data_IF_007892265152
#
_entry.id   IF_007892265152
#
_cell.length_a   1.000
_cell.length_b   1.000
_cell.length_c   1.000
_cell.angle_alpha   90.00
_cell.angle_beta   90.00
_cell.angle_gamma   90.00
#
_symmetry.space_group_name_H-M   'P 1'
#
loop_
_entity.id
_entity.type
_entity.pdbx_description
1 polymer ?
#
# COMPACT_ATOMS: atom_id res chain seq x y z
N UNK A 1 -41.23 1.26 -12.59
CA UNK A 1 -41.72 2.02 -13.54
C UNK A 1 -42.51 0.45 -14.27
N UNK A 2 -43.56 -0.19 -13.80
CA UNK A 2 -43.99 -1.82 -14.70
C UNK A 2 -45.09 -1.41 -15.97
N UNK A 3 -44.37 -1.30 -17.37
CA UNK A 3 -45.53 -1.78 -18.24
C UNK A 3 -46.24 -2.79 -18.29
N UNK A 4 -47.63 -2.86 -19.18
CA UNK A 4 -48.69 -3.36 -19.17
C UNK A 4 -48.71 -3.51 -20.26
N UNK A 5 -48.84 -5.34 -20.58
CA UNK A 5 -49.09 -5.52 -22.32
C UNK A 5 -50.63 -5.24 -22.13
N UNK A 6 -51.36 -4.12 -22.82
CA UNK A 6 -52.92 -4.21 -23.25
C UNK A 6 -53.30 -4.52 -24.92
N UNK A 7 -53.97 -5.48 -25.40
CA UNK A 7 -54.37 -5.45 -26.60
C UNK A 7 -52.67 -5.52 -27.35
N UNK A 8 -51.79 -6.49 -26.85
CA UNK A 8 -50.69 -6.15 -27.72
C UNK A 8 -50.03 -4.59 -27.97
N UNK A 9 -49.99 -4.29 -27.00
CA UNK A 9 -49.27 -2.71 -26.57
C UNK A 9 -49.22 -2.27 -25.39
N UNK A 10 -47.91 -1.93 -25.42
CA UNK A 10 -47.34 -1.52 -24.11
C UNK A 10 -47.53 -0.19 -23.03
N UNK A 11 -48.28 0.00 -22.01
CA UNK A 11 -48.53 0.75 -21.78
C UNK A 11 -48.27 1.19 -20.39
N UNK A 12 -48.14 2.23 -19.71
CA UNK A 12 -48.24 2.62 -18.11
C UNK A 12 -49.23 3.20 -17.55
N UNK A 13 -49.43 2.90 -16.21
CA UNK A 13 -50.40 3.63 -15.45
C UNK A 13 -49.64 4.93 -15.12
N UNK A 14 -50.52 5.51 -15.08
CA UNK A 14 -50.10 6.76 -15.06
C UNK A 14 -50.09 7.02 -13.13
N UNK A 15 -51.42 6.34 -12.74
CA UNK A 15 -50.97 6.45 -10.96
C UNK A 15 -49.99 6.29 -10.80
N UNK A 16 -49.45 5.18 -11.25
CA UNK A 16 -47.83 4.56 -10.88
C UNK A 16 -46.86 5.98 -10.94
N UNK A 17 -46.99 6.30 -12.46
CA UNK A 17 -46.38 7.47 -12.63
C UNK A 17 -46.30 8.57 -11.81
N UNK A 18 -47.42 8.93 -11.56
CA UNK A 18 -47.69 9.48 -10.08
C UNK A 18 -46.80 9.49 -9.05
N UNK A 19 -46.71 8.72 -8.25
CA UNK A 19 -45.87 8.45 -7.64
C UNK A 19 -44.33 8.24 -7.61
N UNK A 20 -43.69 7.73 -8.85
CA UNK A 20 -42.73 7.54 -9.14
C UNK A 20 -42.01 8.73 -9.63
N UNK A 21 -42.35 9.23 -10.36
CA UNK A 21 -42.17 11.21 -11.09
C UNK A 21 -42.95 12.12 -10.69
N UNK A 22 -43.09 12.08 -8.99
CA UNK A 22 -44.04 13.40 -8.61
C UNK A 22 -43.56 15.02 -8.91
N UNK A 23 -42.38 14.87 -9.33
CA UNK A 23 -42.02 16.47 -10.05
C UNK A 23 -42.29 16.63 -11.43
N UNK A 24 -42.80 15.29 -12.14
CA UNK A 24 -43.44 15.55 -13.46
C UNK A 24 -44.64 16.31 -13.51
N UNK A 25 -45.37 15.60 -12.02
CA UNK A 25 -46.86 15.61 -12.29
C UNK A 25 -47.31 16.43 -11.05
N UNK A 26 -46.46 17.66 -11.08
CA UNK A 26 -46.28 19.04 -10.21
C UNK A 26 -47.91 19.66 -10.99
N UNK A 27 -48.70 19.47 -9.96
CA UNK A 27 -50.22 20.77 -10.41
C UNK A 27 -50.93 20.10 -10.85
N UNK A 28 -50.78 18.55 -11.27
CA UNK A 28 -51.98 17.15 -11.19
C UNK A 28 -52.36 16.79 -10.28
N UNK A 29 -53.97 16.90 -10.29
CA UNK A 29 -54.47 16.05 -9.41
C UNK A 29 -54.79 14.57 -9.27
N UNK A 30 -54.77 14.37 -10.83
CA UNK A 30 -55.02 13.20 -11.31
C UNK A 30 -54.42 12.99 -13.04
N UNK A 31 -54.59 11.51 -12.85
CA UNK A 31 -53.42 11.24 -14.47
C UNK A 31 -54.56 11.87 -15.66
N UNK A 32 -56.12 12.00 -15.86
CA UNK A 32 -57.15 12.61 -16.04
C UNK A 32 -56.68 14.26 -16.87
N UNK A 33 -56.27 14.83 -15.53
CA UNK A 33 -55.74 16.00 -15.34
C UNK A 33 -54.38 16.17 -16.08
N UNK A 34 -53.64 15.37 -16.09
CA UNK A 34 -52.46 15.32 -16.72
C UNK A 34 -52.68 15.08 -18.47
N UNK A 35 -52.99 14.23 -18.89
CA UNK A 35 -53.67 13.87 -20.57
C UNK A 35 -54.27 15.23 -20.53
N UNK A 36 -54.88 16.16 -19.87
CA UNK A 36 -55.57 17.29 -20.64
C UNK A 36 -54.43 18.09 -20.42
N UNK A 37 -53.61 18.53 -19.68
CA UNK A 37 -52.82 19.35 -19.38
C UNK A 37 -51.42 19.56 -20.53
N UNK A 38 -50.85 18.24 -20.44
CA UNK A 38 -49.96 17.54 -21.57
C UNK A 38 -50.50 18.00 -23.14
N UNK A 39 -51.48 17.81 -23.26
CA UNK A 39 -52.38 17.66 -24.00
C UNK A 39 -52.35 16.73 -25.25
N UNK A 40 -52.48 15.77 -24.96
CA UNK A 40 -52.09 13.91 -25.29
C UNK A 40 -52.95 13.67 -26.43
N UNK A 41 -52.93 13.10 -26.91
CA UNK A 41 -54.06 12.38 -28.11
C UNK A 41 -54.46 11.62 -28.16
N UNK A 42 -55.50 11.33 -28.29
CA UNK A 42 -56.61 10.15 -27.36
C UNK A 42 -56.52 8.71 -28.36
N UNK A 43 -55.07 8.76 -29.33
CA UNK A 43 -54.63 7.29 -29.33
C UNK A 43 -53.18 6.83 -29.12
N UNK A 44 -52.71 7.90 -28.15
CA UNK A 44 -51.80 7.72 -26.76
C UNK A 44 -51.48 7.39 -25.40
N UNK A 45 -53.15 7.12 -25.04
CA UNK A 45 -53.46 6.60 -24.26
C UNK A 45 -55.03 6.06 -23.86
N UNK A 46 -55.09 5.00 -23.38
CA UNK A 46 -56.50 4.04 -22.84
C UNK A 46 -56.88 4.81 -21.60
N UNK A 47 -58.49 4.50 -21.64
CA UNK A 47 -59.24 3.56 -20.50
C UNK A 47 -59.12 2.28 -20.19
N UNK A 48 -58.89 1.45 -18.88
CA UNK A 48 -59.06 0.41 -18.63
C UNK A 48 -59.12 0.04 -17.38
N UNK A 49 -59.91 -0.66 -16.87
CA UNK A 49 -60.53 -1.50 -15.37
C UNK A 49 -60.09 -2.61 -15.34
N UNK A 50 -59.15 -3.09 -13.78
CA UNK A 50 -58.88 -4.16 -13.38
C UNK A 50 -60.36 -5.31 -13.33
N UNK A 51 -59.76 -6.45 -13.68
CA UNK A 51 -60.77 -7.60 -13.82
C UNK A 51 -60.13 -8.61 -13.39
N UNK A 52 -60.23 -9.73 -13.26
CA UNK A 52 -59.66 -10.67 -12.51
C UNK A 52 -59.27 -11.66 -13.57
N UNK A 53 -59.48 -11.70 -14.75
CA UNK A 53 -58.32 -12.26 -15.75
C UNK A 53 -57.24 -10.75 -16.83
N UNK A 54 -57.18 -9.81 -15.74
CA UNK A 54 -55.96 -8.69 -16.35
C UNK A 54 -56.81 -7.22 -16.33
N UNK A 55 -56.54 -6.56 -17.57
CA UNK A 55 -56.76 -5.53 -17.76
C UNK A 55 -58.19 -5.18 -19.27
N UNK A 56 -59.05 -4.54 -19.08
CA UNK A 56 -60.14 -4.67 -20.22
C UNK A 56 -60.21 -3.16 -20.39
N UNK A 57 -59.99 -2.80 -21.97
CA UNK A 57 -60.34 -1.44 -22.36
C UNK A 57 -61.65 -0.69 -22.09
N UNK A 58 -62.16 0.39 -21.94
CA UNK A 58 -63.19 0.84 -21.55
C UNK A 58 -63.42 2.32 -22.23
N UNK A 59 -64.52 2.64 -22.14
CA UNK A 59 -65.00 4.46 -22.83
C UNK A 59 -64.19 5.36 -21.88
N UNK A 60 -64.29 4.99 -20.30
CA UNK A 60 -63.45 5.99 -19.55
C UNK A 60 -64.67 6.74 -18.44
N UNK A 61 -65.71 6.63 -19.49
CA UNK A 61 -67.37 6.92 -18.45
C UNK A 61 -66.89 7.33 -16.71
N UNK A 62 -66.17 5.65 -16.39
CA UNK A 62 -66.13 5.90 -15.06
C UNK A 62 -65.10 6.26 -14.67
N UNK A 63 -65.43 7.22 -13.52
CA UNK A 63 -63.88 8.19 -13.23
C UNK A 63 -63.84 7.27 -11.98
N UNK A 64 -64.57 6.55 -10.71
CA UNK A 64 -63.92 5.56 -10.11
C UNK A 64 -63.03 4.37 -10.32
N UNK A 65 -63.81 3.68 -11.81
CA UNK A 65 -63.16 2.35 -11.88
C UNK A 65 -62.38 2.21 -12.93
N UNK A 66 -62.61 3.47 -13.84
CA UNK A 66 -61.42 2.99 -15.19
C UNK A 66 -60.55 3.93 -14.53
N UNK A 67 -58.95 3.69 -15.23
CA UNK A 67 -57.82 4.17 -14.71
C UNK A 67 -57.27 4.67 -16.31
N UNK A 68 -56.27 5.68 -16.25
CA UNK A 68 -55.73 5.68 -17.77
C UNK A 68 -54.22 4.94 -17.78
N UNK A 69 -53.84 4.45 -18.53
CA UNK A 69 -53.08 3.93 -19.23
C UNK A 69 -52.54 4.60 -20.34
N UNK A 70 -51.10 5.18 -20.40
CA UNK A 70 -50.63 6.12 -21.41
C UNK A 70 -49.62 5.05 -21.64
N UNK A 71 -49.54 5.17 -23.29
CA UNK A 71 -48.51 3.96 -24.16
C UNK A 71 -47.10 4.44 -23.88
N UNK A 72 -46.12 3.22 -23.79
CA UNK A 72 -45.19 3.54 -23.14
C UNK A 72 -44.76 4.10 -23.97
N UNK A 73 -44.36 3.76 -25.26
CA UNK A 73 -43.31 4.38 -26.20
C UNK A 73 -43.25 6.13 -25.77
N UNK A 74 -44.57 6.77 -25.99
CA UNK A 74 -45.25 8.56 -25.90
C UNK A 74 -44.53 8.91 -25.02
N UNK A 75 -44.64 8.08 -23.66
CA UNK A 75 -44.44 8.58 -22.18
C UNK A 75 -42.41 8.69 -22.15
N UNK A 76 -42.13 7.78 -22.70
CA UNK A 76 -40.85 7.48 -23.01
C UNK A 76 -39.74 8.59 -23.45
N UNK A 77 -40.42 8.83 -24.69
CA UNK A 77 -39.81 9.79 -25.93
C UNK A 77 -40.12 11.33 -25.30
N UNK A 78 -41.39 11.05 -24.13
CA UNK A 78 -41.41 12.90 -23.99
C UNK A 78 -41.14 13.55 -22.37
N UNK A 79 -40.43 11.97 -21.97
CA UNK A 79 -39.97 12.36 -20.73
C UNK A 79 -38.97 11.52 -19.71
N UNK A 80 -38.43 10.38 -20.90
CA UNK A 80 -37.61 9.57 -20.25
C UNK A 80 -35.66 10.11 -21.74
N UNK A 81 -35.47 11.06 -21.31
CA UNK A 81 -34.41 11.07 -22.27
C UNK A 81 -33.55 9.79 -22.49
N UNK A 82 -33.23 9.30 -23.01
CA UNK A 82 -32.80 8.09 -23.77
C UNK A 82 -33.64 6.82 -23.86
N UNK A 83 -34.41 6.69 -25.07
CA UNK A 83 -35.21 6.15 -25.94
C UNK A 83 -35.07 6.39 -27.06
N UNK A 84 -33.87 5.03 -27.27
CA UNK A 84 -33.92 4.27 -28.33
C UNK A 84 -35.15 3.70 -28.69
N UNK A 85 -35.46 3.58 -30.13
CA UNK A 85 -36.97 3.41 -30.22
C UNK A 85 -36.41 1.88 -30.44
N UNK A 86 -37.27 0.56 -30.15
CA UNK A 86 -37.26 -0.50 -30.05
C UNK A 86 -37.28 -0.81 -31.90
N UNK A 87 -36.13 -1.63 -32.05
CA UNK A 87 -35.53 -2.49 -32.79
C UNK A 87 -34.03 -3.04 -32.45
N UNK A 88 -34.41 -4.21 -32.47
CA UNK A 88 -32.92 -5.10 -31.79
C UNK A 88 -32.52 -4.42 -30.30
N UNK A 89 -32.91 -6.18 -29.39
CA UNK A 89 -32.30 -5.94 -28.06
C UNK A 89 -30.98 -5.58 -28.08
N UNK A 90 -30.36 -4.29 -28.90
CA UNK A 90 -28.91 -4.32 -28.31
C UNK A 90 -29.17 -4.16 -26.60
N UNK A 91 -29.00 -5.60 -26.38
CA UNK A 91 -27.98 -5.43 -25.33
C UNK A 91 -26.88 -4.06 -24.71
N UNK A 92 -27.30 -3.84 -23.94
CA UNK A 92 -26.61 -3.05 -23.00
C UNK A 92 -25.21 -4.23 -23.65
N UNK A 93 -24.11 -3.20 -24.29
CA UNK A 93 -23.53 -4.42 -24.42
C UNK A 93 -22.33 -4.04 -23.39
N UNK A 94 -22.91 -4.80 -22.16
CA UNK A 94 -21.73 -4.60 -21.20
C UNK A 94 -20.32 -5.58 -21.64
N UNK A 95 -19.69 -4.31 -21.45
CA UNK A 95 -18.39 -5.38 -22.22
C UNK A 95 -17.62 -6.60 -21.20
N UNK A 96 -18.35 -7.11 -21.79
CA UNK A 96 -18.90 -8.75 -21.31
C UNK A 96 -16.85 -9.33 -21.60
N UNK A 97 -16.37 -9.10 -21.08
CA UNK A 97 -14.80 -9.43 -21.71
C UNK A 97 -15.27 -10.93 -21.16
N UNK A 98 -14.00 -11.85 -22.50
CA UNK A 98 -13.53 -12.65 -21.41
C UNK A 98 -13.03 -13.47 -20.03
N UNK A 99 -13.75 -14.25 -19.89
CA UNK A 99 -12.76 -14.38 -17.92
C UNK A 99 -11.76 -14.34 -17.58
N UNK A 100 -11.31 -13.50 -17.17
CA UNK A 100 -9.57 -13.27 -16.82
C UNK A 100 -9.12 -15.17 -16.34
N UNK A 101 -7.61 -14.95 -16.56
CA UNK A 101 -7.14 -16.38 -16.06
C UNK A 101 -7.74 -16.75 -14.89
N UNK A 102 -7.45 -17.94 -14.96
CA UNK A 102 -8.03 -18.43 -13.37
C UNK A 102 -6.47 -18.48 -12.49
N UNK A 103 -6.62 -17.85 -10.94
CA UNK A 103 -5.86 -17.78 -10.13
C UNK A 103 -5.71 -19.58 -9.01
N UNK A 104 -4.42 -19.76 -9.61
CA UNK A 104 -4.45 -21.19 -8.44
C UNK A 104 -4.47 -20.22 -6.84
N UNK A 105 -4.49 -20.75 -6.13
CA UNK A 105 -4.58 -20.56 -4.13
C UNK A 105 -4.54 -21.88 -3.52
N UNK A 106 -3.38 -21.64 -2.55
CA UNK A 106 -3.20 -22.62 -1.55
C UNK A 106 -3.99 -23.26 -0.95
N UNK A 107 -3.95 -24.01 -0.57
CA UNK A 107 -5.00 -24.92 0.54
C UNK A 107 -5.72 -23.54 1.78
N UNK A 108 -4.34 -22.87 2.17
CA UNK A 108 -4.42 -22.20 3.19
C UNK A 108 -4.63 -20.22 2.97
N UNK A 109 -4.66 -20.40 1.42
CA UNK A 109 -5.64 -19.22 0.87
C UNK A 109 -6.91 -19.34 0.59
N UNK A 110 -7.45 -20.87 0.81
CA UNK A 110 -8.92 -20.44 0.45
C UNK A 110 -9.80 -20.74 1.61
N UNK A 111 -10.64 -20.41 1.63
CA UNK A 111 -12.08 -20.00 2.05
C UNK A 111 -12.30 -21.86 2.87
N UNK A 112 -12.53 -21.31 4.43
CA UNK A 112 -13.56 -22.82 5.18
C UNK A 112 -14.56 -22.40 5.18
N UNK A 113 -15.40 -23.19 5.50
CA UNK A 113 -16.40 -22.69 6.07
C UNK A 113 -16.90 -22.68 7.85
N UNK A 114 -17.79 -23.38 8.13
CA UNK A 114 -17.73 -22.90 9.66
C UNK A 114 -17.05 -24.79 10.80
N UNK A 115 -16.70 -25.46 9.65
CA UNK A 115 -16.47 -26.74 10.23
C UNK A 115 -15.26 -27.18 9.83
N UNK A 116 -14.53 -25.95 9.14
CA UNK A 116 -13.04 -26.34 8.57
C UNK A 116 -12.95 -26.91 6.77
N UNK A 117 -13.82 -27.34 6.70
CA UNK A 117 -13.77 -27.72 5.63
C UNK A 117 -13.48 -26.79 4.38
N UNK A 118 -12.55 -26.81 3.30
CA UNK A 118 -12.20 -25.88 2.42
C UNK A 118 -13.14 -26.04 1.44
N UNK A 119 -13.63 -24.87 0.91
CA UNK A 119 -14.45 -24.40 0.20
C UNK A 119 -13.56 -23.84 -1.68
N UNK A 120 -14.27 -24.92 -2.08
CA UNK A 120 -13.33 -25.02 -3.32
C UNK A 120 -14.20 -23.37 -4.38
N UNK A 121 -13.60 -22.55 -4.65
CA UNK A 121 -14.27 -21.08 -5.30
C UNK A 121 -13.09 -20.92 -6.63
N UNK A 122 -13.91 -21.01 -7.81
CA UNK A 122 -13.16 -20.59 -9.16
C UNK A 122 -12.51 -19.34 -8.75
N UNK A 123 -11.59 -18.77 -8.57
CA UNK A 123 -11.05 -17.54 -8.46
C UNK A 123 -10.50 -16.97 -10.01
N UNK A 124 -10.86 -15.56 -10.22
CA UNK A 124 -10.01 -15.40 -11.52
C UNK A 124 -9.62 -14.32 -11.76
N UNK A 125 -8.34 -13.69 -12.25
CA UNK A 125 -8.02 -12.16 -12.31
C UNK A 125 -6.46 -12.09 -12.37
N UNK A 126 -5.79 -10.99 -11.37
CA UNK A 126 -5.09 -11.11 -10.74
C UNK A 126 -5.06 -10.64 -9.04
N UNK A 127 -3.84 -11.03 -8.39
CA UNK A 127 -3.52 -11.10 -6.51
C UNK A 127 -3.73 -9.59 -6.35
N UNK A 128 -4.91 -8.88 -6.65
CA UNK A 128 -5.38 -7.50 -6.72
C UNK A 128 -7.03 -7.20 -6.38
N UNK A 129 -7.22 -6.72 -5.44
CA UNK A 129 -8.58 -6.89 -4.45
C UNK A 129 -9.85 -6.36 -5.65
N UNK A 130 -9.12 -5.23 -6.47
CA UNK A 130 -10.19 -5.10 -7.81
C UNK A 130 -9.93 -5.37 -8.69
N UNK A 131 -9.15 -6.65 -8.93
CA UNK A 131 -9.41 -7.37 -10.41
C UNK A 131 -9.26 -8.76 -10.14
N UNK A 132 -9.62 -9.26 -8.24
CA UNK A 132 -10.09 -10.65 -7.95
C UNK A 132 -11.23 -11.07 -8.11
N UNK A 133 -11.93 -11.66 -8.62
CA UNK A 133 -13.22 -12.04 -9.11
C UNK A 133 -13.63 -13.59 -8.57
N UNK A 134 -14.74 -13.78 -8.12
CA UNK A 134 -15.17 -15.75 -7.30
C UNK A 134 -16.48 -15.41 -8.22
N UNK A 135 -16.24 -16.75 -8.60
CA UNK A 135 -17.63 -17.37 -8.77
C UNK A 135 -18.80 -17.58 -7.99
N UNK A 136 -19.67 -16.86 -8.60
CA UNK A 136 -21.11 -16.83 -7.55
C UNK A 136 -21.42 -18.19 -7.15
N UNK A 137 -21.33 -18.92 -8.40
CA UNK A 137 -22.27 -20.34 -7.97
C UNK A 137 -21.71 -21.67 -7.02
N UNK A 138 -19.89 -21.03 -7.00
CA UNK A 138 -19.12 -21.81 -6.10
C UNK A 138 -19.10 -21.59 -5.14
N UNK A 139 -19.62 -20.06 -4.72
CA UNK A 139 -20.18 -19.43 -3.64
C UNK A 139 -21.39 -19.78 -2.62
N UNK A 140 -22.06 -19.94 -3.45
CA UNK A 140 -23.28 -20.68 -3.46
C UNK A 140 -23.90 -21.89 -3.15
N UNK A 141 -22.77 -23.21 -3.81
CA UNK A 141 -22.40 -24.06 -3.23
C UNK A 141 -21.93 -24.40 -1.99
N UNK A 142 -21.11 -23.95 -1.65
CA UNK A 142 -19.93 -23.93 -0.40
C UNK A 142 -20.44 -23.36 0.69
N UNK A 143 -21.02 -22.35 0.39
CA UNK A 143 -21.66 -21.59 1.79
C UNK A 143 -23.12 -22.21 1.72
N UNK A 144 -23.77 -22.71 0.96
CA UNK A 144 -25.10 -23.02 1.42
C UNK A 144 -26.07 -22.05 0.76
N UNK A 145 -25.85 -20.67 0.65
CA UNK A 145 -26.46 -19.53 -0.25
C UNK A 145 -27.43 -19.84 -0.95
N UNK A 146 -28.40 -20.57 -1.00
CA UNK A 146 -29.64 -20.62 -1.63
C UNK A 146 -29.81 -19.15 -2.60
N UNK A 147 -30.17 -19.39 -4.04
CA UNK A 147 -30.72 -17.78 -4.72
C UNK A 147 -29.90 -17.04 -4.60
N UNK A 148 -28.58 -17.05 -4.48
CA UNK A 148 -26.97 -15.82 -4.47
C UNK A 148 -27.29 -15.08 -5.90
N UNK A 149 -27.46 -15.49 -6.16
CA UNK A 149 -28.21 -15.00 -7.90
C UNK A 149 -28.72 -14.12 -8.28
N UNK A 150 -30.30 -14.57 -7.59
CA UNK A 150 -31.24 -13.73 -8.00
C UNK A 150 -31.17 -12.62 -6.85
N UNK A 151 -30.03 -13.16 -5.77
CA UNK A 151 -30.47 -11.72 -4.54
C UNK A 151 -29.38 -10.94 -5.12
N UNK A 152 -28.45 -10.92 -6.01
CA UNK A 152 -27.43 -9.92 -5.93
C UNK A 152 -28.12 -8.99 -7.36
N UNK A 153 -28.32 -9.87 -8.83
CA UNK A 153 -29.43 -9.10 -10.09
C UNK A 153 -30.28 -8.68 -9.61
N UNK A 154 -31.09 -8.43 -8.11
CA UNK A 154 -32.30 -8.26 -8.23
C UNK A 154 -32.09 -6.61 -7.84
N UNK A 155 -32.41 -5.84 -9.00
CA UNK A 155 -32.44 -4.09 -8.87
C UNK A 155 -33.22 -3.64 -7.80
N UNK A 156 -34.66 -4.15 -7.43
CA UNK A 156 -35.55 -3.85 -6.59
C UNK A 156 -34.93 -3.91 -5.27
N UNK A 157 -34.30 -4.51 -4.67
CA UNK A 157 -34.45 -4.99 -3.04
C UNK A 157 -32.70 -5.42 -2.80
N UNK A 158 -31.73 -5.81 -3.66
CA UNK A 158 -30.29 -6.37 -3.18
C UNK A 158 -29.45 -4.72 -3.04
N UNK A 159 -29.14 -3.57 -3.62
CA UNK A 159 -28.47 -2.84 -3.45
C UNK A 159 -27.35 -2.90 -3.95
N UNK A 160 -26.90 -4.16 -4.68
CA UNK A 160 -25.78 -4.56 -5.40
C UNK A 160 -25.72 -3.63 -6.67
N UNK A 161 -24.19 -3.53 -7.20
CA UNK A 161 -24.16 -2.54 -8.39
C UNK A 161 -22.91 -3.23 -8.88
N UNK A 162 -23.62 -3.19 -10.23
CA UNK A 162 -22.61 -3.51 -11.89
C UNK A 162 -21.23 -3.03 -11.55
N UNK A 163 -20.17 -3.55 -12.07
CA UNK A 163 -18.57 -3.59 -11.70
C UNK A 163 -18.00 -2.92 -10.19
N UNK A 164 -19.01 -2.51 -9.42
CA UNK A 164 -18.58 -2.88 -7.89
C UNK A 164 -18.40 -3.68 -7.18
N UNK A 165 -19.84 -4.68 -7.45
CA UNK A 165 -19.84 -5.88 -6.69
C UNK A 165 -19.98 -6.96 -7.30
N UNK A 166 -19.90 -6.65 -8.47
CA UNK A 166 -20.46 -8.06 -9.41
C UNK A 166 -19.91 -7.59 -10.83
N UNK A 167 -19.48 -8.80 -11.55
CA UNK A 167 -19.35 -8.74 -12.81
C UNK A 167 -19.83 -9.77 -13.69
N UNK A 168 -20.24 -9.40 -14.96
CA UNK A 168 -20.26 -10.66 -15.47
C UNK A 168 -18.96 -11.14 -16.75
N UNK A 169 -18.98 -12.30 -16.95
CA UNK A 169 -17.90 -13.17 -17.77
C UNK A 169 -18.54 -13.95 -18.61
N UNK A 170 -17.65 -13.92 -19.88
CA UNK A 170 -17.81 -15.41 -20.81
C UNK A 170 -16.93 -16.49 -20.60
N UNK A 171 -17.40 -17.57 -20.48
CA UNK A 171 -16.14 -18.96 -19.98
C UNK A 171 -16.55 -19.86 -20.90
N UNK A 172 -15.58 -20.37 -21.36
CA UNK A 172 -15.36 -21.66 -22.46
C UNK A 172 -16.02 -22.86 -22.01
N UNK A 173 -17.05 -23.63 -22.14
CA UNK A 173 -17.48 -24.95 -21.65
C UNK A 173 -17.16 -26.20 -22.71
N UNK A 174 -16.85 -26.93 -22.38
CA UNK A 174 -16.84 -28.02 -23.35
C UNK A 174 -17.97 -28.68 -23.36
N UNK A 175 -18.51 -28.90 -23.79
CA UNK A 175 -20.30 -29.72 -24.08
C UNK A 175 -20.27 -31.25 -24.90
N UNK A 176 -20.26 -32.04 -24.07
CA UNK A 176 -20.54 -33.20 -24.79
C UNK A 176 -21.71 -33.52 -25.28
N UNK A 177 -21.62 -33.79 -26.74
CA UNK A 177 -22.87 -34.18 -27.57
C UNK A 177 -23.65 -35.54 -26.59
N UNK A 178 -25.11 -34.75 -26.82
CA UNK A 178 -25.67 -36.25 -26.48
C UNK A 178 -25.63 -37.56 -27.40
N UNK A 179 -24.98 -37.01 -28.69
CA UNK A 179 -25.05 -38.22 -29.66
C UNK A 179 -23.99 -38.74 -29.86
N UNK A 180 -23.15 -39.20 -29.07
CA UNK A 180 -21.85 -39.93 -29.30
C UNK A 180 -20.46 -39.20 -30.47
N UNK A 181 -20.57 -38.02 -30.98
CA UNK A 181 -19.77 -37.72 -31.64
C UNK A 181 -18.71 -36.49 -31.23
N UNK A 182 -17.21 -36.97 -31.29
CA UNK A 182 -15.99 -36.35 -31.23
C UNK A 182 -15.79 -34.98 -31.47
N UNK A 183 -16.76 -34.29 -31.73
CA UNK A 183 -16.98 -32.80 -32.21
C UNK A 183 -16.92 -31.71 -30.70
N UNK A 184 -16.43 -31.34 -30.07
CA UNK A 184 -16.13 -30.90 -29.35
C UNK A 184 -16.97 -29.47 -29.56
N UNK A 185 -17.71 -28.99 -29.33
CA UNK A 185 -18.18 -27.68 -29.61
C UNK A 185 -17.88 -26.90 -28.32
N UNK A 186 -17.26 -25.85 -28.06
CA UNK A 186 -16.76 -24.77 -27.18
C UNK A 186 -17.99 -24.40 -27.09
N UNK A 187 -18.94 -23.87 -26.28
CA UNK A 187 -19.82 -23.42 -25.70
C UNK A 187 -19.24 -21.63 -25.01
N UNK A 188 -19.82 -20.40 -25.50
CA UNK A 188 -19.35 -19.45 -24.47
C UNK A 188 -20.71 -19.21 -23.71
N UNK A 189 -20.06 -19.50 -22.39
CA UNK A 189 -21.48 -19.05 -21.53
C UNK A 189 -21.31 -18.46 -20.55
N UNK A 190 -22.41 -16.90 -20.05
CA UNK A 190 -22.57 -15.64 -19.43
C UNK A 190 -22.30 -16.59 -17.72
N UNK A 191 -21.27 -16.16 -16.92
CA UNK A 191 -21.45 -16.38 -15.88
C UNK A 191 -21.23 -15.14 -14.55
N UNK A 192 -21.84 -15.38 -13.81
CA UNK A 192 -21.50 -14.33 -12.56
C UNK A 192 -20.80 -14.61 -11.40
N UNK A 193 -19.62 -14.01 -11.49
CA UNK A 193 -18.80 -13.54 -10.82
C UNK A 193 -19.18 -12.18 -9.48
N UNK A 194 -18.28 -12.55 -8.38
CA UNK A 194 -18.39 -11.35 -7.45
C UNK A 194 -16.95 -10.69 -7.47
N UNK A 195 -17.19 -9.47 -7.36
CA UNK A 195 -15.78 -8.71 -7.25
C UNK A 195 -15.48 -8.96 -5.21
N UNK A 196 -14.32 -8.78 -4.92
CA UNK A 196 -13.80 -8.78 -3.27
C UNK A 196 -14.96 -8.13 -2.51
N UNK A 197 -15.21 -6.99 -3.17
CA UNK A 197 -16.38 -5.95 -2.29
C UNK A 197 -17.45 -6.76 -2.17
N UNK A 198 -17.63 -6.96 -3.16
CA UNK A 198 -19.56 -8.14 -3.33
C UNK A 198 -19.13 -9.45 -2.48
N UNK A 199 -18.03 -10.11 -2.66
CA UNK A 199 -17.75 -11.63 -1.82
C UNK A 199 -18.29 -10.81 -0.16
N UNK A 200 -17.32 -9.91 0.53
CA UNK A 200 -17.12 -9.25 1.54
C UNK A 200 -18.97 -8.89 1.82
N UNK A 201 -19.79 -8.08 1.26
CA UNK A 201 -21.31 -7.54 1.52
C UNK A 201 -21.82 -9.05 1.36
N UNK A 202 -21.53 -9.89 0.85
CA UNK A 202 -22.76 -11.19 0.55
C UNK A 202 -22.34 -11.81 2.22
N UNK A 203 -21.17 -12.04 2.20
CA UNK A 203 -20.80 -12.83 3.91
C UNK A 203 -21.27 -11.84 5.13
N UNK A 204 -21.12 -10.71 4.65
CA UNK A 204 -21.96 -9.59 6.27
C UNK A 204 -23.17 -9.67 6.23
N UNK A 205 -24.03 -9.67 4.96
CA UNK A 205 -25.14 -9.56 5.01
C UNK A 205 -26.06 -10.87 5.18
N UNK A 206 -25.21 -11.20 5.01
CA UNK A 206 -26.05 -13.36 5.01
C UNK A 206 -26.46 -13.49 6.43
N UNK A 207 -27.86 -14.05 6.60
CA UNK A 207 -28.39 -14.12 7.96
C UNK A 207 -28.15 -16.03 8.26
N UNK A 208 -27.28 -16.59 6.62
CA UNK A 208 -26.98 -17.59 7.43
C UNK A 208 -25.45 -18.00 7.88
N UNK A 209 -25.64 -18.26 9.26
CA UNK A 209 -24.46 -18.41 9.86
C UNK A 209 -22.98 -19.11 9.17
N UNK A 210 -23.21 -19.46 8.02
CA UNK A 210 -22.35 -20.72 7.30
C UNK A 210 -21.29 -19.54 6.96
N UNK A 211 -21.03 -18.32 6.81
CA UNK A 211 -19.82 -17.80 6.61
C UNK A 211 -19.61 -16.79 8.29
N UNK A 212 -20.31 -17.57 9.50
CA UNK A 212 -19.56 -16.28 10.27
C UNK A 212 -18.36 -16.69 10.68
N UNK A 213 -17.65 -18.05 10.27
CA UNK A 213 -15.91 -18.23 10.99
C UNK A 213 -15.40 -17.16 10.17
N UNK A 214 -15.60 -16.78 8.83
CA UNK A 214 -14.79 -15.73 8.11
C UNK A 214 -14.81 -14.53 8.30
N UNK A 215 -16.80 -14.06 8.62
CA UNK A 215 -16.87 -13.24 8.76
C UNK A 215 -16.49 -12.82 10.18
N UNK A 216 -16.30 -13.17 11.86
CA UNK A 216 -15.44 -13.33 12.75
C UNK A 216 -13.53 -13.24 12.34
N UNK A 217 -13.43 -14.00 11.54
CA UNK A 217 -11.58 -13.68 11.23
C UNK A 217 -11.72 -12.22 10.65
N UNK A 218 -12.42 -11.97 9.55
CA UNK A 218 -12.13 -10.62 8.97
C UNK A 218 -12.71 -9.46 9.81
N UNK A 219 -13.38 -9.73 11.06
CA UNK A 219 -13.71 -8.38 11.61
C UNK A 219 -12.73 -8.18 12.69
N UNK A 220 -12.36 -9.39 13.28
CA UNK A 220 -11.12 -9.42 14.25
C UNK A 220 -9.65 -9.20 14.07
N UNK A 221 -9.38 -9.33 12.63
CA UNK A 221 -8.35 -8.93 12.18
C UNK A 221 -8.17 -7.76 11.88
N UNK A 222 -9.54 -6.73 10.63
CA UNK A 222 -9.43 -5.56 11.15
C UNK A 222 -9.52 -4.40 12.06
N UNK A 223 -10.16 -5.16 12.63
CA UNK A 223 -10.00 -4.34 14.33
C UNK A 223 -8.52 -4.49 15.16
N UNK A 224 -8.34 -5.99 15.08
CA UNK A 224 -6.84 -5.80 15.07
C UNK A 224 -5.51 -5.16 14.70
N UNK A 225 -6.00 -4.68 13.29
CA UNK A 225 -5.05 -3.80 12.05
C UNK A 225 -5.14 -2.50 12.65
N UNK A 226 -6.71 -1.97 13.04
CA UNK A 226 -6.99 -1.13 13.10
C UNK A 226 -6.55 0.01 14.60
N UNK A 227 -7.23 -1.14 15.35
CA UNK A 227 -7.45 -0.57 16.60
C UNK A 227 -7.01 -1.40 17.80
N UNK A 228 -6.06 -2.81 17.10
CA UNK A 228 -5.35 -3.24 18.35
C UNK A 228 -3.89 -2.72 18.66
N UNK A 229 -3.67 -3.44 20.44
CA UNK A 229 -2.34 -3.25 20.66
C UNK A 229 -1.14 -3.41 19.98
N UNK A 230 -0.02 -3.25 20.10
CA UNK A 230 1.16 -3.49 19.22
C UNK A 230 1.42 -4.89 19.43
N UNK A 231 0.95 -5.44 20.50
CA UNK A 231 1.14 -7.28 20.94
C UNK A 231 0.19 -7.75 20.01
N UNK A 232 -1.06 -7.32 19.89
CA UNK A 232 -1.84 -7.80 19.51
C UNK A 232 -1.67 -8.31 17.22
N UNK A 233 -1.19 -6.24 17.17
CA UNK A 233 -0.53 -6.43 15.61
C UNK A 233 0.18 -7.48 15.64
N UNK A 234 1.35 -7.56 16.27
CA UNK A 234 2.62 -8.69 15.73
C UNK A 234 1.95 -9.76 16.15
N UNK A 235 1.26 -9.94 16.77
CA UNK A 235 0.41 -11.92 16.52
C UNK A 235 -0.38 -12.00 15.19
N UNK A 236 -1.07 -10.68 14.73
CA UNK A 236 -1.76 -10.78 13.77
C UNK A 236 -1.04 -11.18 12.62
N UNK A 237 0.32 -9.75 12.66
CA UNK A 237 1.18 -10.21 11.26
C UNK A 237 1.76 -11.93 11.33
N UNK A 238 2.45 -12.42 12.49
CA UNK A 238 2.70 -13.90 12.44
C UNK A 238 1.79 -14.94 12.02
N UNK A 239 0.73 -14.50 12.43
CA UNK A 239 -0.71 -15.41 11.78
C UNK A 239 -0.74 -15.15 10.10
N UNK A 240 -0.62 -14.00 9.46
CA UNK A 240 -1.00 -13.85 8.40
C UNK A 240 0.24 -14.27 7.62
N UNK A 241 1.54 -14.41 8.18
CA UNK A 241 2.89 -14.70 7.78
C UNK A 241 3.03 -15.92 7.66
N UNK A 242 2.19 -16.34 8.12
CA UNK A 242 2.85 -18.17 8.53
C UNK A 242 4.17 -18.23 9.71
N UNK A 243 4.64 -17.10 9.94
CA UNK A 243 6.29 -17.36 10.92
C UNK A 243 5.32 -16.75 12.10
N UNK A 244 6.45 -17.16 13.58
CA UNK A 244 6.32 -17.08 14.67
C UNK A 244 5.99 -16.23 15.27
N UNK A 245 4.88 -15.53 15.95
CA UNK A 245 5.32 -14.44 17.01
C UNK A 245 6.77 -13.66 17.46
N UNK A 246 7.38 -14.47 17.59
CA UNK A 246 8.87 -14.53 18.03
C UNK A 246 9.60 -13.89 16.76
N UNK A 247 9.72 -13.74 15.58
CA UNK A 247 10.39 -14.00 14.58
C UNK A 247 9.68 -12.31 14.25
N UNK A 248 8.32 -12.26 14.31
CA UNK A 248 7.78 -10.93 14.06
C UNK A 248 7.99 -9.68 15.20
N UNK A 249 8.10 -10.36 16.34
CA UNK A 249 8.83 -9.46 17.50
C UNK A 249 10.13 -9.00 17.13
N UNK A 250 10.59 -10.64 16.58
CA UNK A 250 12.48 -10.08 16.05
C UNK A 250 12.40 -9.01 15.15
N UNK A 251 11.80 -9.04 13.66
CA UNK A 251 11.52 -8.11 12.84
C UNK A 251 11.27 -6.61 13.43
N UNK A 252 9.92 -6.98 13.68
CA UNK A 252 9.49 -5.43 14.37
C UNK A 252 9.67 -4.69 15.86
N UNK A 253 10.35 -5.14 16.45
CA UNK A 253 11.07 -4.69 17.34
C UNK A 253 12.55 -4.18 17.69
N UNK A 254 12.94 -4.83 16.19
CA UNK A 254 14.07 -4.02 15.81
C UNK A 254 14.21 -3.04 14.79
N UNK A 255 12.59 -2.22 14.43
CA UNK A 255 12.48 -1.15 13.68
C UNK A 255 12.38 -0.17 14.91
N UNK A 256 13.80 0.09 15.47
CA UNK A 256 14.29 1.25 15.37
C UNK A 256 15.82 0.72 15.31
N UNK A 257 16.75 1.13 14.55
CA UNK A 257 17.90 0.01 14.41
C UNK A 257 18.72 0.12 15.13
N UNK A 258 18.74 -0.94 16.04
CA UNK A 258 19.98 -1.15 17.05
C UNK A 258 20.36 -2.42 16.65
N UNK A 259 21.63 -2.78 15.04
CA UNK A 259 21.58 -4.19 15.17
C UNK A 259 22.60 -4.18 16.15
N UNK A 260 22.68 -5.67 16.26
CA UNK A 260 23.92 -5.77 17.48
C UNK A 260 24.77 -6.05 16.89
N UNK A 261 26.41 -5.27 17.54
CA UNK A 261 27.85 -5.20 16.61
C UNK A 261 28.91 -5.32 18.09
N UNK A 262 29.92 -6.06 17.68
CA UNK A 262 31.26 -5.93 18.40
C UNK A 262 31.93 -4.89 18.03
N UNK A 263 32.23 -3.97 18.83
CA UNK A 263 33.22 -2.97 18.74
C UNK A 263 34.93 -2.75 19.62
N UNK A 264 34.94 -1.77 19.23
CA UNK A 264 36.37 -1.36 19.60
C UNK A 264 36.52 0.30 20.15
N UNK A 265 36.72 0.59 21.45
CA UNK A 265 36.44 2.36 21.91
C UNK A 265 37.82 2.24 22.41
N UNK A 266 38.38 3.27 21.93
CA UNK A 266 39.58 3.86 22.39
C UNK A 266 39.62 4.78 23.44
N UNK A 267 40.39 4.63 24.58
CA UNK A 267 40.07 5.30 26.02
C UNK A 267 41.51 6.29 26.02
N UNK A 268 42.20 6.29 25.45
CA UNK A 268 43.42 7.15 25.39
C UNK A 268 44.79 6.17 25.30
N UNK A 269 45.73 7.15 25.72
CA UNK A 269 47.26 6.40 25.45
C UNK A 269 47.75 5.88 27.06
N UNK A 270 48.67 4.91 27.23
CA UNK A 270 48.88 5.05 29.07
C UNK A 270 49.52 6.17 29.09
N UNK A 271 49.92 6.54 28.56
CA UNK A 271 50.65 8.29 29.34
C UNK A 271 49.54 8.79 30.08
N UNK A 272 49.04 8.94 28.91
CA UNK A 272 47.22 9.90 30.04
C UNK A 272 46.85 8.95 30.73
N UNK A 273 46.53 7.82 30.80
CA UNK A 273 46.23 7.02 31.73
C UNK A 273 46.63 6.25 33.00
N UNK A 274 47.79 6.37 32.87
CA UNK A 274 49.02 5.33 33.49
C UNK A 274 48.27 5.31 35.31
N UNK A 275 48.34 7.05 35.36
CA UNK A 275 47.89 7.24 37.07
C UNK A 275 46.22 7.06 37.16
N UNK A 276 45.42 6.86 36.76
CA UNK A 276 44.44 6.71 36.57
C UNK A 276 43.95 5.41 36.54
N UNK A 277 44.10 4.76 35.54
CA UNK A 277 43.72 3.09 35.72
C UNK A 277 45.01 1.78 36.16
N UNK A 278 46.20 2.92 37.28
CA UNK A 278 47.10 1.79 37.85
C UNK A 278 47.92 0.84 37.05
N UNK A 279 48.27 1.72 35.71
CA UNK A 279 48.81 0.46 34.90
C UNK A 279 51.01 0.43 34.85
N UNK A 280 51.04 -0.80 35.45
CA UNK A 280 52.70 -1.23 35.62
C UNK A 280 53.56 -0.29 34.30
N UNK A 281 54.59 0.00 34.99
CA UNK A 281 55.73 1.15 34.43
C UNK A 281 55.91 -0.05 32.92
N UNK A 282 56.11 -1.47 33.40
CA UNK A 282 56.19 -2.22 32.14
C UNK A 282 55.75 -1.74 30.82
N UNK A 283 54.72 -0.83 30.96
CA UNK A 283 53.83 -0.85 29.34
C UNK A 283 54.40 0.57 28.81
N UNK A 284 54.82 0.83 27.66
CA UNK A 284 55.15 2.05 26.77
C UNK A 284 53.93 3.19 27.21
N UNK A 285 54.59 4.12 27.26
CA UNK A 285 53.77 5.10 27.02
C UNK A 285 53.04 5.83 25.58
N UNK A 286 53.42 5.08 24.73
CA UNK A 286 52.81 5.30 23.22
C UNK A 286 51.97 4.71 22.85
N UNK A 287 51.53 3.39 23.82
CA UNK A 287 50.74 2.46 23.87
C UNK A 287 49.45 2.55 24.18
N UNK A 288 48.21 2.15 23.42
CA UNK A 288 46.91 2.97 23.11
C UNK A 288 46.21 2.08 24.04
N UNK A 289 45.08 2.16 24.92
CA UNK A 289 44.38 1.94 25.52
C UNK A 289 42.94 1.91 25.44
N UNK A 290 42.06 0.50 25.06
CA UNK A 290 40.96 0.32 24.53
C UNK A 290 40.00 -0.97 25.30
N UNK A 291 38.54 -0.27 24.97
CA UNK A 291 37.57 -1.12 26.00
C UNK A 291 37.10 -1.93 24.49
N UNK A 292 37.01 -3.62 24.53
CA UNK A 292 36.40 -3.83 23.86
C UNK A 292 35.29 -4.78 24.12
N UNK A 293 34.26 -4.62 23.19
CA UNK A 293 33.08 -5.76 23.84
C UNK A 293 32.37 -6.07 22.45
N UNK A 294 30.88 -6.66 23.24
CA UNK A 294 29.12 -6.91 22.46
C UNK A 294 28.26 -6.01 23.01
N UNK A 295 27.51 -5.35 21.95
CA UNK A 295 26.38 -5.03 22.24
C UNK A 295 25.21 -5.31 21.43
N UNK A 296 24.02 -5.68 21.82
CA UNK A 296 22.93 -4.93 20.82
C UNK A 296 22.38 -3.81 20.74
N UNK A 297 23.05 -3.02 21.39
CA UNK A 297 22.62 -1.49 21.15
C UNK A 297 23.96 -0.59 21.40
N UNK A 298 24.67 -0.39 20.01
CA UNK A 298 25.96 0.94 20.12
C UNK A 298 25.70 2.24 20.84
N UNK A 299 24.78 2.85 20.66
CA UNK A 299 24.56 4.00 20.94
C UNK A 299 23.64 4.48 22.80
N UNK A 300 23.37 2.87 22.87
CA UNK A 300 22.85 2.50 24.67
C UNK A 300 24.88 2.16 25.26
N UNK A 301 25.22 1.88 24.55
CA UNK A 301 26.29 1.52 25.38
C UNK A 301 27.20 2.65 25.05
N UNK A 302 27.67 3.00 24.17
CA UNK A 302 28.24 4.54 24.16
C UNK A 302 28.13 5.05 25.20
N UNK A 303 26.79 6.17 25.78
CA UNK A 303 26.23 6.41 26.60
C UNK A 303 26.77 5.96 28.22
N UNK A 304 26.51 4.49 28.32
CA UNK A 304 26.86 3.91 29.36
C UNK A 304 28.40 4.31 29.38
N UNK A 305 29.34 3.96 28.40
CA UNK A 305 30.72 3.98 28.76
C UNK A 305 30.99 5.57 28.71
N UNK A 306 30.57 6.51 28.46
CA UNK A 306 30.71 7.57 28.59
C UNK A 306 30.31 8.32 30.20
N UNK A 307 29.32 7.51 30.91
CA UNK A 307 28.96 7.73 32.27
C UNK A 307 29.98 7.28 32.80
N UNK A 308 30.71 5.89 32.65
CA UNK A 308 31.72 5.05 33.11
C UNK A 308 33.27 5.71 33.18
N UNK A 309 33.66 5.70 32.01
CA UNK A 309 35.02 5.97 31.58
C UNK A 309 35.08 7.46 31.27
N UNK A 310 34.16 8.14 30.47
CA UNK A 310 34.22 9.85 30.60
C UNK A 310 34.64 10.61 31.73
N UNK A 311 34.03 10.09 32.94
CA UNK A 311 34.29 10.75 34.28
C UNK A 311 36.06 10.55 34.86
N UNK A 312 36.56 10.04 33.93
CA UNK A 312 37.95 9.49 34.79
C UNK A 312 38.58 10.34 33.97
N UNK A 313 39.68 10.99 34.56
CA UNK A 313 40.56 12.23 34.46
C UNK A 313 41.35 11.42 33.30
N UNK A 314 41.52 12.26 32.44
CA UNK A 314 42.27 12.33 31.18
C UNK A 314 41.98 11.19 30.49
N UNK A 315 40.91 10.95 30.18
CA UNK A 315 39.97 9.62 29.40
C UNK A 315 39.74 10.91 28.12
N UNK A 316 39.47 10.06 26.79
CA UNK A 316 39.23 10.68 25.75
C UNK A 316 38.47 9.06 24.80
N UNK A 317 37.35 8.86 24.99
CA UNK A 317 36.79 7.96 23.96
C UNK A 317 36.04 8.24 23.36
N UNK A 318 36.81 7.04 21.62
CA UNK A 318 36.27 7.30 20.54
C UNK A 318 36.20 5.85 19.83
N UNK A 319 34.77 5.85 19.27
CA UNK A 319 34.32 4.27 18.37
C UNK A 319 35.64 4.25 17.64
N UNK A 320 36.21 3.07 17.48
CA UNK A 320 37.14 3.79 16.44
C UNK A 320 37.02 2.32 15.41
N UNK A 321 36.41 1.26 15.88
CA UNK A 321 35.61 0.03 14.52
C UNK A 321 34.58 -0.60 15.63
N UNK A 322 33.57 -1.18 14.30
CA UNK A 322 32.77 -1.82 14.90
C UNK A 322 32.55 -2.52 13.80
N UNK A 323 31.90 -4.07 13.92
CA UNK A 323 31.18 -5.00 12.92
C UNK A 323 29.89 -5.31 13.40
N UNK A 324 28.73 -5.47 12.75
CA UNK A 324 27.26 -5.29 12.55
C UNK A 324 27.29 -7.20 12.78
N UNK A 325 26.87 -8.00 13.85
CA UNK A 325 26.80 -9.37 14.18
C UNK A 325 25.27 -9.72 14.46
N UNK A 326 24.95 -11.37 13.73
CA UNK A 326 23.19 -11.52 13.93
C UNK A 326 22.69 -11.50 15.33
N UNK A 327 22.35 -10.83 16.23
CA UNK A 327 21.74 -11.73 17.31
C UNK A 327 21.42 -12.92 18.14
N UNK A 328 21.89 -13.67 17.27
CA UNK A 328 21.98 -14.97 17.75
C UNK A 328 23.61 -15.62 18.01
N UNK A 329 23.95 -14.75 17.61
CA UNK A 329 25.32 -15.05 17.51
C UNK A 329 26.37 -14.18 18.56
N UNK A 330 25.46 -13.38 19.18
CA UNK A 330 26.32 -12.74 20.34
C UNK A 330 27.56 -12.85 21.53
N UNK A 331 26.35 -14.36 22.13
CA UNK A 331 27.60 -14.95 22.92
C UNK A 331 28.85 -15.72 22.45
N UNK A 332 28.55 -16.27 20.97
CA UNK A 332 29.46 -16.80 20.39
C UNK A 332 30.49 -15.79 19.98
N UNK A 333 30.43 -15.01 19.20
CA UNK A 333 31.29 -13.54 18.18
C UNK A 333 31.86 -13.13 19.83
N UNK A 334 31.29 -12.78 21.18
CA UNK A 334 32.12 -12.45 22.23
C UNK A 334 33.09 -13.31 22.90
N UNK A 335 32.75 -14.37 23.08
CA UNK A 335 33.76 -15.50 22.87
C UNK A 335 34.68 -15.88 22.24
N UNK A 336 34.68 -15.93 21.14
CA UNK A 336 35.69 -15.25 20.03
C UNK A 336 36.28 -14.31 19.95
N UNK A 337 35.90 -13.59 20.18
CA UNK A 337 36.55 -12.17 20.27
C UNK A 337 37.82 -11.92 21.97
N UNK A 338 37.32 -12.37 22.95
CA UNK A 338 37.94 -12.78 23.84
C UNK A 338 39.41 -14.04 24.06
N UNK A 339 38.59 -15.04 23.39
CA UNK A 339 39.78 -16.14 22.44
C UNK A 339 40.91 -15.06 21.75
N UNK A 340 40.89 -14.64 20.29
CA UNK A 340 41.48 -13.76 19.62
C UNK A 340 42.20 -12.79 20.59
N UNK A 341 41.62 -12.01 21.57
CA UNK A 341 42.78 -11.21 22.15
C UNK A 341 43.43 -11.84 22.87
N UNK A 342 43.09 -12.81 23.80
CA UNK A 342 43.94 -13.52 24.54
C UNK A 342 45.16 -14.17 23.58
N UNK A 343 44.65 -14.50 22.57
CA UNK A 343 45.66 -15.41 22.08
C UNK A 343 46.90 -14.23 21.34
N UNK A 344 46.40 -12.94 20.98
CA UNK A 344 47.41 -12.14 21.13
C UNK A 344 48.04 -11.30 21.90
N UNK A 345 47.81 -11.78 22.85
CA UNK A 345 48.02 -11.31 24.61
C UNK A 345 48.50 -9.58 24.05
N UNK A 346 47.23 -9.35 23.95
CA UNK A 346 46.28 -7.87 24.13
C UNK A 346 45.57 -7.33 25.54
N UNK A 347 45.20 -8.35 26.93
CA UNK A 347 44.80 -7.88 27.56
C UNK A 347 45.60 -7.17 28.70
N UNK A 348 44.67 -6.04 28.94
CA UNK A 348 45.38 -5.40 30.02
C UNK A 348 44.50 -5.91 31.38
N UNK A 349 45.75 -6.52 32.02
CA UNK A 349 45.24 -6.78 33.80
C UNK A 349 45.13 -5.67 34.42
N UNK A 350 44.11 -5.77 34.85
CA UNK A 350 43.26 -4.64 35.86
C UNK A 350 41.91 -5.33 36.73
N UNK A 351 42.41 -4.71 37.86
CA UNK A 351 41.56 -5.47 39.15
C UNK A 351 39.65 -4.99 38.66
N UNK A 352 39.12 -4.04 38.04
CA UNK A 352 38.30 -3.44 38.43
C UNK A 352 37.91 -3.71 36.59
N UNK A 353 38.24 -4.27 35.63
CA UNK A 353 38.17 -4.32 34.28
C UNK A 353 38.45 -5.33 33.57
N UNK A 354 38.00 -6.02 32.94
CA UNK A 354 38.37 -7.57 32.25
C UNK A 354 38.64 -7.53 31.11
N UNK A 355 37.69 -6.44 30.67
CA UNK A 355 37.03 -6.43 29.05
C UNK A 355 38.43 -5.09 28.55
N UNK A 356 39.57 -4.22 29.09
CA UNK A 356 40.37 -3.58 28.83
C UNK A 356 41.65 -4.24 27.94
N UNK A 357 42.37 -3.84 27.15
CA UNK A 357 43.20 -4.37 25.84
C UNK A 357 44.22 -2.69 25.96
N UNK A 358 45.56 -3.35 25.61
CA UNK A 358 46.50 -2.53 25.43
C UNK A 358 47.44 -3.00 23.78
N UNK A 359 47.48 -2.41 23.24
CA UNK A 359 48.52 -2.03 22.18
C UNK A 359 49.04 -1.22 20.94
N UNK A 360 49.70 -1.29 20.79
CA UNK A 360 50.67 -0.17 19.75
C UNK A 360 49.82 0.08 18.58
N UNK A 361 50.05 1.24 17.85
CA UNK A 361 48.99 2.03 16.86
C UNK A 361 49.67 1.07 15.29
N UNK A 362 50.28 0.73 15.87
CA UNK A 362 51.20 -0.61 14.17
C UNK A 362 50.25 -1.68 14.32
N UNK A 363 49.42 -1.99 15.99
CA UNK A 363 48.60 -3.27 15.57
C UNK A 363 47.24 -3.46 15.39
N UNK A 364 46.79 -2.15 15.21
CA UNK A 364 45.67 -1.82 14.90
C UNK A 364 45.22 -2.21 13.68
N UNK A 365 45.81 -1.93 12.69
CA UNK A 365 45.42 -2.71 11.30
C UNK A 365 45.43 -4.26 11.71
N UNK A 366 45.51 -4.86 12.35
CA UNK A 366 45.77 -6.29 12.50
C UNK A 366 44.17 -6.26 13.37
N UNK A 367 43.61 -5.52 14.42
CA UNK A 367 43.17 -5.98 15.25
C UNK A 367 41.68 -5.72 14.50
N UNK A 368 41.53 -4.68 13.36
CA UNK A 368 40.50 -4.30 12.61
C UNK A 368 40.18 -5.41 11.79
N UNK A 369 40.95 -6.40 11.75
CA UNK A 369 40.89 -7.55 10.42
C UNK A 369 40.21 -8.39 11.29
N UNK A 370 40.48 -8.56 12.55
CA UNK A 370 40.06 -9.48 13.10
C UNK A 370 38.74 -9.70 13.61
N UNK A 371 38.29 -8.03 13.97
CA UNK A 371 37.03 -7.55 13.81
C UNK A 371 36.04 -8.20 12.15
N UNK A 372 36.49 -7.49 11.39
CA UNK A 372 36.33 -7.75 10.01
C UNK A 372 35.58 -9.35 9.90
N UNK A 373 36.34 -10.20 10.35
CA UNK A 373 36.60 -11.91 10.32
C UNK A 373 35.42 -12.34 11.01
N UNK A 374 35.72 -12.23 12.11
CA UNK A 374 34.29 -12.43 13.29
C UNK A 374 32.90 -11.79 12.64
N UNK A 375 32.52 -10.49 12.43
CA UNK A 375 31.45 -9.53 11.76
C UNK A 375 31.25 -10.57 10.16
N UNK A 376 31.82 -11.04 9.43
CA UNK A 376 31.67 -11.77 8.67
C UNK A 376 31.20 -13.09 8.94
N UNK A 377 31.95 -13.89 9.93
CA UNK A 377 31.44 -15.13 9.88
C UNK A 377 29.73 -15.35 11.10
N UNK A 378 29.71 -14.27 11.91
CA UNK A 378 28.58 -14.21 12.62
C UNK A 378 27.60 -13.03 11.78
N UNK A 379 27.80 -12.51 10.29
CA UNK A 379 26.63 -11.58 10.20
C UNK A 379 25.04 -12.35 9.76
N UNK A 380 25.01 -14.15 9.71
CA UNK A 380 23.76 -14.29 9.45
C UNK A 380 22.65 -13.66 8.77
N UNK A 381 21.61 -13.84 9.04
CA UNK A 381 20.36 -13.66 8.69
C UNK A 381 20.44 -11.67 8.20
N UNK A 382 21.40 -10.96 8.66
CA UNK A 382 21.38 -9.51 8.92
C UNK A 382 21.73 -9.28 7.62
N UNK A 383 22.73 -10.38 6.40
CA UNK A 383 23.84 -10.29 5.71
C UNK A 383 23.28 -8.91 4.68
N UNK A 384 22.31 -9.35 3.99
CA UNK A 384 21.64 -8.60 2.99
C UNK A 384 21.00 -7.22 3.74
N UNK A 385 20.47 -6.85 4.67
CA UNK A 385 20.85 -5.16 5.31
C UNK A 385 21.77 -4.88 6.03
N UNK A 386 22.85 -5.38 6.10
CA UNK A 386 24.29 -4.61 6.28
C UNK A 386 25.08 -4.23 5.56
N UNK A 387 24.27 -4.95 4.10
CA UNK A 387 24.83 -4.92 2.63
C UNK A 387 24.14 -3.55 2.25
N UNK A 388 22.55 -3.54 2.41
CA UNK A 388 21.89 -2.41 1.85
C UNK A 388 22.51 -0.91 2.92
N UNK A 389 22.87 -1.41 3.95
CA UNK A 389 23.31 -0.19 4.95
C UNK A 389 24.65 0.50 4.34
N UNK A 390 25.66 -0.59 4.11
CA UNK A 390 26.60 -0.30 3.67
C UNK A 390 27.06 0.60 2.07
N UNK A 391 25.38 0.22 1.17
CA UNK A 391 25.58 0.71 0.04
C UNK A 391 25.07 2.36 0.46
N UNK A 392 23.83 2.37 1.39
CA UNK A 392 23.68 3.74 1.34
C UNK A 392 24.30 4.27 2.06
N UNK A 393 25.08 4.18 3.18
CA UNK A 393 26.50 4.81 3.52
C UNK A 393 27.57 5.06 2.62
N UNK A 394 27.79 4.91 1.49
CA UNK A 394 28.11 5.27 0.17
C UNK A 394 27.51 6.12 -0.37
N UNK A 395 26.67 6.18 -0.99
CA UNK A 395 25.69 6.81 -1.56
C UNK A 395 25.53 8.36 -0.90
N UNK A 396 25.45 7.86 -0.01
CA UNK A 396 25.28 9.69 1.26
C UNK A 396 26.50 10.38 0.99
N UNK A 397 27.71 9.77 1.22
CA UNK A 397 29.02 10.08 1.46
C UNK A 397 29.22 10.43 -0.27
N UNK A 398 28.94 9.98 -1.55
CA UNK A 398 28.78 10.63 -2.74
C UNK A 398 28.24 11.62 -3.09
N UNK A 399 26.51 11.75 -2.65
CA UNK A 399 26.00 12.79 -2.63
C UNK A 399 26.43 14.22 -2.05
N UNK A 400 27.24 13.71 -0.81
CA UNK A 400 27.72 15.30 -0.04
C UNK A 400 28.26 15.26 -0.48
N UNK A 401 29.64 15.12 -1.25
CA UNK A 401 30.50 15.29 -2.24
C UNK A 401 30.29 15.98 -3.34
N UNK A 402 29.46 15.29 -4.27
CA UNK A 402 28.85 15.81 -5.39
C UNK A 402 27.79 17.45 -4.96
N UNK A 403 27.26 17.47 -3.62
CA UNK A 403 26.79 18.54 -3.39
C UNK A 403 28.23 19.91 -2.95
N UNK A 404 29.22 19.49 -2.41
CA UNK A 404 30.54 20.49 -2.39
C UNK A 404 31.13 20.69 -3.75
N UNK A 405 31.21 19.63 -4.64
CA UNK A 405 31.54 19.77 -5.74
C UNK A 405 30.79 20.65 -6.48
N UNK A 406 29.51 20.79 -6.39
CA UNK A 406 28.29 22.30 -6.82
C UNK A 406 28.77 23.20 -6.40
N UNK A 407 28.82 23.24 -5.19
CA UNK A 407 28.62 24.58 -4.08
C UNK A 407 30.36 25.01 -5.06
N UNK A 408 31.30 24.74 -5.02
CA UNK A 408 32.76 24.95 -5.42
C UNK A 408 32.50 25.52 -6.84
N UNK A 409 31.91 24.84 -7.77
CA UNK A 409 31.71 25.28 -9.25
C UNK A 409 30.43 26.48 -8.88
N UNK A 410 29.65 27.10 -8.37
CA UNK A 410 28.71 28.23 -8.34
C UNK A 410 29.92 28.97 -7.40
N UNK A 411 30.71 29.02 -6.71
CA UNK A 411 31.03 29.83 -5.84
C UNK A 411 32.06 30.36 -7.25
N UNK A 412 33.02 29.88 -7.84
CA UNK A 412 33.83 30.46 -8.57
C UNK A 412 33.95 31.01 -10.13
N UNK A 413 32.14 30.44 -10.22
CA UNK A 413 31.37 31.21 -10.74
C UNK A 413 30.71 32.65 -10.89
N UNK A 414 30.57 32.92 -9.67
CA UNK A 414 30.33 33.92 -9.35
C UNK A 414 31.40 34.89 -9.10
N UNK A 415 32.20 34.50 -8.55
CA UNK A 415 34.00 35.31 -8.41
C UNK A 415 34.34 35.68 -9.74
N UNK A 416 34.03 35.20 -10.79
CA UNK A 416 34.19 35.39 -12.05
C UNK A 416 33.57 36.30 -12.73
N UNK A 417 32.21 36.12 -12.71
CA UNK A 417 31.18 37.26 -12.75
C UNK A 417 31.59 38.32 -11.86
N UNK A 418 31.55 38.76 -10.71
CA UNK A 418 32.36 39.93 -10.03
C UNK A 418 33.37 40.34 -10.61
N UNK A 419 34.63 39.85 -11.11
CA UNK A 419 35.84 40.29 -11.79
C UNK A 419 35.32 40.66 -13.28
N UNK A 420 34.28 40.16 -14.26
CA UNK A 420 34.26 40.87 -15.09
C UNK A 420 33.18 42.26 -15.17
N UNK A 421 32.28 41.96 -14.24
CA UNK A 421 31.59 43.46 -13.87
C UNK A 421 33.29 44.52 -13.26
N UNK A 422 34.15 44.51 -12.41
CA UNK A 422 34.57 44.94 -12.19
C UNK A 422 35.46 45.60 -13.10
N UNK A 423 35.78 44.82 -13.94
CA UNK A 423 36.56 44.96 -15.41
C UNK A 423 36.08 45.92 -16.45
N UNK A 424 34.22 45.63 -16.67
CA UNK A 424 33.16 46.30 -17.14
C UNK A 424 33.47 47.96 -16.91
N UNK A 425 33.46 48.16 -15.24
CA UNK A 425 33.26 49.19 -14.77
C UNK A 425 34.76 49.91 -14.50
N UNK A 426 35.66 49.54 -14.98
CA UNK A 426 36.87 49.79 -14.88
C UNK A 426 37.17 50.57 -16.54
N UNK A 427 36.46 50.40 -17.70
CA UNK A 427 36.33 50.28 -18.83
C UNK A 427 35.71 51.98 -18.64
N UNK A 428 34.60 51.43 -18.41
CA UNK A 428 33.67 53.05 -18.07
C UNK A 428 34.43 53.93 -17.68
N UNK A 429 35.14 53.90 -16.74
CA UNK A 429 35.85 54.95 -15.42
C UNK A 429 36.84 55.57 -16.80
N UNK A 430 37.55 54.84 -17.34
CA UNK A 430 38.85 55.10 -18.75
C UNK A 430 38.04 55.77 -19.88
N UNK A 431 36.76 55.51 -19.77
CA UNK A 431 35.85 56.33 -21.27
C UNK A 431 35.56 57.71 -20.77
N UNK A 432 34.92 57.67 -19.29
CA UNK A 432 34.59 59.00 -18.78
C UNK A 432 36.24 60.02 -18.44
N UNK A 433 37.06 59.08 -18.04
CA UNK A 433 38.07 59.86 -17.73
C UNK A 433 38.63 60.55 -18.89
N UNK A 434 38.95 59.80 -20.47
CA UNK A 434 38.63 60.48 -21.84
C UNK A 434 37.57 61.48 -22.31
N UNK A 435 36.30 61.39 -22.13
CA UNK A 435 35.64 62.53 -22.36
C UNK A 435 36.12 63.83 -21.36
N UNK A 436 36.42 63.72 -19.86
CA UNK A 436 36.43 64.81 -19.35
C UNK A 436 38.36 65.52 -19.36
N UNK A 437 38.82 64.57 -19.97
CA UNK A 437 40.52 65.15 -20.71
C UNK A 437 39.77 66.21 -21.93
N UNK A 438 39.68 66.02 -22.78
CA UNK A 438 38.50 66.35 -24.18
C UNK A 438 37.57 67.31 -23.48
N UNK A 439 36.95 68.03 -22.60
CA UNK A 439 36.06 68.61 -22.21
C UNK A 439 37.38 69.48 -21.91
N UNK A 440 38.34 69.62 -20.92
CA UNK A 440 38.88 69.99 -20.53
C UNK A 440 39.79 71.20 -21.58
N UNK A 441 40.09 70.07 -22.46
CA UNK A 441 40.82 70.48 -23.76
C UNK A 441 40.31 71.70 -24.07
N UNK A 442 38.89 71.55 -24.67
CA UNK A 442 38.09 72.12 -25.08
C UNK A 442 37.62 73.76 -24.64
N UNK A 443 37.83 73.57 -23.51
CA UNK A 443 37.71 74.58 -22.36
C UNK A 443 38.60 75.15 -22.66
N UNK A 444 39.72 74.80 -22.60
CA UNK A 444 41.52 75.86 -22.25
C UNK A 444 41.38 76.41 -23.69
N UNK A 445 40.95 76.13 -24.93
CA UNK A 445 40.78 76.86 -26.11
C UNK A 445 39.72 78.13 -26.28
N UNK A 446 38.87 77.97 -25.40
CA UNK A 446 37.70 79.15 -25.03
C UNK A 446 38.30 80.09 -24.12
N UNK A 447 39.29 80.21 -23.46
CA UNK A 447 39.78 81.84 -22.72
C UNK A 447 40.83 82.29 -24.08
#
# INVERSE_FOLDING_TARGET
MQAYKINNKKYYLISELMTEYPTLFKKCKNGREFVNKENISSNKYIFARSTERGFTVTDGMSKKFDKIFILKDWFDENYVDDVESEEEIEEIKEDIGEAPAIIELDDHEKFVDNYDNIVEIEVRGERDHEKCYFRVKDIMEGFGIKYLNDVIINKNRSGYIHDIHYKYFYCHASVKDRSGNKNEKIKKIKELYLTYLGLLRVFFVSRKETADKFVKWASKTLFTAQMGTLTEKRKLASSVLGVSPSEVKAVFSKTSFVLPVIYLFTLGTVKDLRKTLNIDGKHKDDKIIAKIGVTKDIERRTREHEKEYGRLKNVNMELVHYEYIDSQYIFSSETDLKDIIKGLNLNLEHEKYDELIIFNKTQLPMIKKQYQQIGKSYIGHIAELVTKIKTLESERELTKEKHVNELMKEKYHNDLMKEKHENEMMKKDIEIMKRDMEIMKMSKQKK
#
